data_IF_591166422526
#
_entry.id   IF_591166422526
#
_cell.length_a   1.000
_cell.length_b   1.000
_cell.length_c   1.000
_cell.angle_alpha   90.00
_cell.angle_beta   90.00
_cell.angle_gamma   90.00
#
_symmetry.space_group_name_H-M   'P 1'
#
loop_
_entity.id
_entity.type
_entity.pdbx_description
1 polymer ?
#
# COMPACT_ATOMS: atom_id res chain seq x y z
N UNK A 1 61.19 51.32 16.64
CA UNK A 1 60.76 50.21 15.84
C UNK A 1 59.64 49.22 16.48
N UNK A 2 58.10 49.01 15.81
CA UNK A 2 57.63 48.62 16.00
C UNK A 2 56.89 48.07 15.12
N UNK A 3 57.07 46.31 15.35
CA UNK A 3 56.61 45.21 14.99
C UNK A 3 55.12 45.09 14.97
N UNK A 4 54.47 45.43 13.78
CA UNK A 4 52.87 44.84 13.68
C UNK A 4 52.31 43.40 13.24
N UNK A 5 52.12 42.79 13.79
CA UNK A 5 52.02 40.95 13.34
C UNK A 5 50.64 40.52 12.90
N UNK A 6 50.04 40.84 11.52
CA UNK A 6 49.12 41.00 11.42
C UNK A 6 48.47 39.42 11.42
N UNK A 7 47.46 38.85 12.63
CA UNK A 7 46.73 37.83 12.29
C UNK A 7 45.52 37.61 11.21
N UNK A 8 46.19 36.63 10.49
CA UNK A 8 45.12 36.77 9.39
C UNK A 8 44.33 35.53 10.02
N UNK A 9 42.66 35.95 9.95
CA UNK A 9 41.66 35.25 10.30
C UNK A 9 40.95 33.93 9.28
N UNK A 10 41.20 32.66 9.07
CA UNK A 10 40.98 32.68 8.39
C UNK A 10 39.35 31.73 8.46
N UNK A 11 38.42 32.15 7.94
CA UNK A 11 36.89 32.17 8.32
C UNK A 11 36.86 30.82 7.05
N UNK A 12 36.85 29.25 8.16
CA UNK A 12 36.26 28.39 6.77
C UNK A 12 34.66 28.26 7.40
N UNK A 13 34.10 28.26 6.08
CA UNK A 13 32.61 28.55 5.50
C UNK A 13 32.51 26.75 5.35
N UNK A 14 32.19 25.97 6.54
CA UNK A 14 31.78 24.48 6.22
C UNK A 14 30.03 24.57 5.67
N UNK A 15 30.40 24.27 4.23
CA UNK A 15 29.42 24.04 3.58
C UNK A 15 28.42 22.84 3.84
N UNK A 16 27.71 22.84 4.54
CA UNK A 16 26.37 21.83 5.04
C UNK A 16 25.93 21.69 3.66
N UNK A 17 26.44 20.04 2.93
CA UNK A 17 26.33 19.95 1.22
C UNK A 17 24.74 19.14 2.06
N UNK A 18 23.71 19.54 2.21
CA UNK A 18 22.71 18.85 1.80
C UNK A 18 22.73 17.84 0.82
N UNK A 19 22.28 16.36 0.88
CA UNK A 19 22.59 15.70 0.21
C UNK A 19 21.10 15.31 -0.56
N UNK A 20 21.27 16.01 -2.00
CA UNK A 20 19.71 15.67 -2.40
C UNK A 20 19.77 14.34 -2.79
N UNK A 21 20.70 13.02 -2.59
CA UNK A 21 20.94 12.07 -3.46
C UNK A 21 19.50 11.28 -2.86
N UNK A 22 19.01 11.04 -1.45
CA UNK A 22 18.28 9.80 -0.58
C UNK A 22 17.29 10.30 -1.37
N UNK A 23 16.55 11.49 -1.83
CA UNK A 23 15.33 11.58 -2.19
C UNK A 23 14.57 11.08 -3.77
N UNK A 24 16.08 11.11 -4.61
CA UNK A 24 16.41 10.97 -5.62
C UNK A 24 16.04 9.10 -5.52
N UNK A 25 16.86 8.40 -5.06
CA UNK A 25 16.45 7.30 -4.80
C UNK A 25 15.62 6.35 -4.18
N UNK A 26 14.94 7.41 -3.63
CA UNK A 26 13.56 6.88 -3.45
C UNK A 26 12.50 6.72 -4.68
N UNK A 27 12.30 7.92 -5.37
CA UNK A 27 11.76 8.51 -6.85
C UNK A 27 12.04 7.19 -7.71
N UNK A 28 13.45 6.87 -7.56
CA UNK A 28 14.10 5.79 -9.06
C UNK A 28 13.62 4.84 -8.52
N UNK A 29 13.38 4.26 -7.50
CA UNK A 29 13.17 2.72 -6.99
C UNK A 29 11.81 2.61 -7.09
N UNK A 30 10.79 3.62 -6.83
CA UNK A 30 9.55 3.77 -6.53
C UNK A 30 9.08 3.67 -8.42
N UNK A 31 9.84 4.45 -9.03
CA UNK A 31 9.30 4.28 -10.72
C UNK A 31 10.16 3.11 -11.52
N UNK A 32 10.84 2.45 -10.83
CA UNK A 32 11.22 1.28 -11.54
C UNK A 32 10.86 0.10 -10.76
N UNK A 33 9.55 -0.09 -9.74
CA UNK A 33 8.96 -0.90 -9.29
C UNK A 33 7.22 -0.85 -10.08
N UNK A 34 6.79 0.57 -10.33
CA UNK A 34 5.69 1.14 -10.97
C UNK A 34 5.69 0.47 -12.75
N UNK A 35 7.13 0.52 -13.29
CA UNK A 35 7.47 -0.04 -14.43
C UNK A 35 7.20 -1.22 -14.44
N UNK A 36 7.58 -2.24 -13.21
CA UNK A 36 7.78 -3.19 -13.67
C UNK A 36 5.78 -3.88 -13.19
N UNK A 37 5.76 -2.82 -12.26
CA UNK A 37 4.07 -3.67 -12.15
C UNK A 37 2.92 -3.39 -13.15
N UNK A 38 3.55 -2.53 -14.08
CA UNK A 38 2.52 -2.49 -15.96
C UNK A 38 2.83 -3.40 -16.34
N UNK A 39 3.94 -4.42 -15.99
CA UNK A 39 3.88 -5.70 -17.12
C UNK A 39 3.19 -6.86 -16.56
N UNK A 40 2.94 -6.78 -15.77
CA UNK A 40 2.24 -7.98 -14.88
C UNK A 40 0.13 -7.69 -15.44
N UNK A 41 -0.34 -8.87 -16.06
CA UNK A 41 -1.67 -8.80 -17.07
C UNK A 41 -2.34 -9.34 -15.54
N UNK A 42 -2.30 -9.99 -15.05
CA UNK A 42 -2.69 -10.48 -13.63
C UNK A 42 -2.07 -11.28 -12.75
N UNK A 43 -2.22 -10.79 -11.19
CA UNK A 43 -1.12 -11.23 -10.26
C UNK A 43 -2.31 -11.50 -9.06
N UNK A 44 -1.92 -12.31 -8.14
CA UNK A 44 -1.92 -12.68 -6.89
C UNK A 44 -1.19 -12.09 -5.45
N UNK A 45 -1.40 -11.91 -4.42
CA UNK A 45 -1.34 -11.69 -2.89
C UNK A 45 -1.82 -12.10 -2.61
N UNK A 46 -0.69 -13.57 -1.58
CA UNK A 46 -1.01 -13.75 -0.57
C UNK A 46 -0.16 -12.75 0.74
N UNK A 47 -1.10 -12.23 1.86
CA UNK A 47 -0.25 -11.46 3.10
C UNK A 47 -0.99 -11.51 4.28
N UNK A 48 -0.38 -11.18 5.44
CA UNK A 48 -0.87 -11.25 6.70
C UNK A 48 -1.41 -9.76 6.79
N UNK A 49 -2.28 -9.13 7.39
CA UNK A 49 -3.17 -8.12 8.00
C UNK A 49 -2.98 -8.20 9.47
N UNK A 50 -2.03 -7.05 10.09
CA UNK A 50 -2.46 -7.10 11.44
C UNK A 50 -3.13 -5.20 11.70
N UNK A 51 -3.97 -5.46 12.38
CA UNK A 51 -4.63 -3.99 13.02
C UNK A 51 -4.37 -3.74 14.45
N UNK A 52 -3.59 -2.99 14.71
CA UNK A 52 -3.00 -2.57 15.81
C UNK A 52 -4.22 -1.22 16.40
N UNK A 53 -4.86 -0.98 16.77
CA UNK A 53 -5.31 -0.08 18.10
C UNK A 53 -5.06 0.32 19.28
N UNK A 54 -4.22 1.32 19.44
CA UNK A 54 -3.48 1.91 20.64
C UNK A 54 -4.17 2.47 21.25
N UNK A 55 -5.98 2.66 21.02
CA UNK A 55 -6.57 3.53 21.86
C UNK A 55 -7.32 2.62 22.78
N UNK A 56 -7.66 1.35 22.39
CA UNK A 56 -8.35 0.72 22.80
C UNK A 56 -7.77 -0.97 23.28
N UNK A 57 -5.97 -0.80 23.38
CA UNK A 57 -5.61 -1.90 23.39
C UNK A 57 -5.75 -3.18 22.89
N UNK A 58 -6.07 -2.96 21.66
CA UNK A 58 -6.71 -3.98 20.50
C UNK A 58 -5.85 -4.20 19.82
N UNK A 59 -5.41 -5.43 19.28
CA UNK A 59 -5.09 -6.34 17.88
C UNK A 59 -5.59 -7.42 16.96
N UNK A 60 -5.58 -7.57 15.86
CA UNK A 60 -6.63 -8.55 15.42
C UNK A 60 -5.23 -8.68 13.76
N UNK A 61 -4.86 -10.10 13.89
CA UNK A 61 -3.90 -10.47 12.96
C UNK A 61 -5.00 -11.53 12.01
N UNK A 62 -5.15 -11.47 10.68
CA UNK A 62 -5.73 -12.21 9.99
C UNK A 62 -4.83 -12.70 8.38
N UNK A 63 -5.04 -13.57 7.55
CA UNK A 63 -4.57 -13.73 6.98
C UNK A 63 -5.48 -13.43 5.39
N UNK A 64 -5.02 -12.57 4.36
CA UNK A 64 -6.10 -12.92 2.75
C UNK A 64 -5.42 -12.86 2.14
N UNK A 65 -6.30 -12.78 0.80
CA UNK A 65 -5.79 -13.03 -0.83
C UNK A 65 -6.29 -11.69 -1.28
N UNK A 66 -5.46 -11.00 -2.39
CA UNK A 66 -5.79 -10.58 -3.42
C UNK A 66 -5.61 -10.55 -4.89
N UNK A 67 -6.48 -11.05 -6.01
CA UNK A 67 -6.31 -11.49 -7.31
C UNK A 67 -6.58 -10.13 -8.20
N UNK A 68 -5.50 -9.55 -8.89
CA UNK A 68 -6.11 -8.72 -9.84
C UNK A 68 -5.91 -8.70 -11.22
N UNK A 69 -6.58 -8.09 -12.19
CA UNK A 69 -6.30 -7.95 -13.27
C UNK A 69 -6.45 -6.61 -13.97
N UNK A 70 -6.27 -5.50 -14.38
CA UNK A 70 -6.17 -4.46 -14.71
C UNK A 70 -7.68 -3.83 -13.48
N UNK A 71 -8.16 -3.26 -13.65
CA UNK A 71 -9.37 -2.29 -12.82
C UNK A 71 -9.92 -3.76 -11.90
N UNK A 72 -10.13 -4.96 -12.37
CA UNK A 72 -10.82 -5.85 -11.58
C UNK A 72 -10.15 -6.95 -10.70
N UNK A 73 -10.45 -7.26 -10.00
CA UNK A 73 -9.96 -7.44 -8.50
C UNK A 73 -10.94 -8.60 -7.73
N UNK A 74 -10.41 -9.57 -6.81
CA UNK A 74 -11.16 -10.57 -5.74
C UNK A 74 -10.40 -9.98 -4.71
N UNK A 75 -10.74 -9.62 -3.51
CA UNK A 75 -10.20 -9.47 -2.59
C UNK A 75 -10.82 -10.31 -1.18
N UNK A 76 -9.94 -11.16 -0.38
CA UNK A 76 -10.91 -12.18 0.13
C UNK A 76 -9.68 -11.46 2.05
N UNK A 77 -10.32 -10.74 2.76
CA UNK A 77 -10.53 -10.42 4.06
C UNK A 77 -10.14 -11.04 5.27
N UNK A 78 -11.10 -12.41 4.95
CA UNK A 78 -11.59 -13.48 5.95
C UNK A 78 -13.01 -13.03 6.36
N UNK A 79 -13.07 -11.93 6.92
CA UNK A 79 -14.59 -11.41 7.58
C UNK A 79 -15.20 -10.98 6.25
N UNK A 80 -14.55 -10.76 5.38
CA UNK A 80 -15.40 -9.63 3.94
C UNK A 80 -14.87 -10.70 2.78
N UNK A 81 -15.24 -10.37 1.83
CA UNK A 81 -15.03 -10.83 0.41
C UNK A 81 -15.22 -9.97 -0.33
N UNK A 82 -14.94 -9.41 -0.99
CA UNK A 82 -15.08 -8.03 -2.25
C UNK A 82 -14.61 -8.49 -3.74
N UNK A 83 -15.73 -8.56 -4.57
CA UNK A 83 -15.16 -8.68 -5.82
C UNK A 83 -15.38 -7.22 -6.89
N UNK A 84 -14.96 -6.95 -7.45
CA UNK A 84 -14.81 -6.02 -8.59
C UNK A 84 -14.58 -6.42 -9.77
N UNK A 85 -15.72 -5.99 -10.64
CA UNK A 85 -15.81 -6.28 -12.04
C UNK A 85 -15.02 -5.19 -13.04
N UNK A 86 -14.68 -4.23 -12.40
CA UNK A 86 -13.93 -2.80 -13.15
C UNK A 86 -15.18 -2.14 -13.23
N UNK A 87 -16.84 -2.11 -12.63
CA UNK A 87 -17.68 -1.11 -12.64
C UNK A 87 -18.67 -1.49 -11.14
N UNK A 88 -19.24 -2.50 -11.21
CA UNK A 88 -19.39 -3.18 -9.88
C UNK A 88 -18.78 -3.43 -8.68
N UNK A 89 -18.93 -2.84 -7.74
CA UNK A 89 -18.32 -3.61 -6.71
C UNK A 89 -19.15 -4.83 -5.36
N UNK A 90 -19.10 -5.80 -5.51
CA UNK A 90 -19.43 -6.75 -4.21
C UNK A 90 -18.59 -7.06 -2.74
N UNK A 91 -19.40 -6.41 -2.00
CA UNK A 91 -18.81 -6.82 -0.46
C UNK A 91 -19.86 -7.68 0.33
N UNK A 92 -18.83 -8.88 0.21
CA UNK A 92 -19.80 -10.09 0.75
C UNK A 92 -19.77 -10.25 2.30
N UNK A 93 -20.42 -10.33 3.44
CA UNK A 93 -20.14 -10.60 4.49
C UNK A 93 -20.50 -12.38 4.85
N UNK A 94 -19.89 -13.34 5.26
CA UNK A 94 -20.76 -14.65 4.81
C UNK A 94 -21.58 -14.90 6.03
N UNK A 95 -20.79 -14.38 7.40
CA UNK A 95 -21.77 -14.51 9.16
C UNK A 95 -23.04 -13.99 8.63
N UNK A 96 -23.30 -13.19 8.09
CA UNK A 96 -24.28 -12.29 8.00
C UNK A 96 -25.38 -12.87 6.70
N UNK A 97 -24.98 -13.30 5.92
CA UNK A 97 -25.20 -13.88 4.34
C UNK A 97 -25.54 -12.70 3.67
N UNK A 98 -25.41 -11.43 3.94
CA UNK A 98 -25.87 -10.18 2.98
C UNK A 98 -24.15 -9.95 2.09
N UNK A 99 -24.91 -9.32 0.69
CA UNK A 99 -23.77 -8.84 -0.05
C UNK A 99 -24.43 -7.16 -0.18
N UNK A 100 -23.65 -6.43 -0.22
CA UNK A 100 -23.75 -5.20 -0.81
C UNK A 100 -23.06 -4.80 -1.72
N UNK A 101 -23.79 -3.93 -2.85
CA UNK A 101 -23.33 -3.64 -4.13
C UNK A 101 -23.07 -2.14 -4.20
N UNK A 102 -21.95 -1.48 -5.02
CA UNK A 102 -22.25 -0.42 -4.91
C UNK A 102 -21.15 0.40 -6.37
N UNK A 103 -21.29 1.14 -6.67
CA UNK A 103 -20.04 1.57 -8.11
C UNK A 103 -18.47 1.51 -7.50
N UNK A 104 -17.88 1.57 -8.36
CA UNK A 104 -16.52 1.79 -8.13
C UNK A 104 -16.41 2.89 -7.40
N UNK A 105 -16.93 4.28 -8.40
CA UNK A 105 -16.83 5.67 -7.40
C UNK A 105 -16.51 5.40 -6.55
N UNK A 106 -17.72 4.88 -5.51
CA UNK A 106 -17.65 5.13 -4.04
C UNK A 106 -16.66 4.57 -3.79
N UNK A 107 -16.18 3.08 -3.79
CA UNK A 107 -15.04 2.82 -3.06
C UNK A 107 -13.86 3.54 -3.48
N UNK A 108 -13.62 4.59 -4.69
CA UNK A 108 -12.46 5.13 -4.93
C UNK A 108 -12.55 6.39 -4.17
N UNK A 109 -13.73 7.06 -3.87
CA UNK A 109 -14.05 8.32 -2.64
C UNK A 109 -13.32 7.78 -1.40
N UNK A 110 -13.66 6.01 -0.91
CA UNK A 110 -13.26 6.01 0.29
C UNK A 110 -11.66 5.83 0.35
N UNK A 111 -10.99 5.76 -0.88
CA UNK A 111 -9.52 5.69 -0.47
C UNK A 111 -8.99 4.10 -0.84
N UNK A 112 -9.91 3.37 -1.22
CA UNK A 112 -9.18 1.76 -0.80
C UNK A 112 -9.76 1.09 -2.23
N UNK A 113 -8.57 1.28 -3.19
CA UNK A 113 -8.62 0.63 -4.51
C UNK A 113 -7.24 -0.29 -4.75
N UNK A 114 -7.69 -1.53 -4.47
CA UNK A 114 -6.46 -2.70 -4.26
C UNK A 114 -6.28 -2.88 -5.58
N UNK A 115 -6.87 -2.24 -6.76
CA UNK A 115 -5.94 -2.49 -8.16
C UNK A 115 -4.87 -1.20 -8.11
N UNK A 116 -4.91 -0.53 -7.45
CA UNK A 116 -4.03 0.97 -7.53
C UNK A 116 -2.68 -0.02 -6.22
N UNK A 117 -2.51 -0.79 -5.87
CA UNK A 117 -1.31 -1.53 -4.63
C UNK A 117 -0.07 -1.23 -5.58
N UNK A 118 0.20 -1.38 -6.22
CA UNK A 118 1.34 -0.77 -6.95
C UNK A 118 1.76 0.43 -7.85
N UNK A 119 0.81 1.20 -7.28
CA UNK A 119 0.91 2.79 -8.29
C UNK A 119 0.46 3.70 -6.89
N UNK A 120 -0.04 3.18 -5.88
CA UNK A 120 -0.50 4.48 -4.82
C UNK A 120 0.67 5.33 -4.41
N UNK A 121 1.87 4.78 -4.65
CA UNK A 121 3.11 5.91 -4.50
C UNK A 121 3.13 6.96 -5.53
N UNK A 122 2.15 6.92 -6.48
CA UNK A 122 2.31 7.76 -7.77
C UNK A 122 1.57 8.94 -7.03
N UNK A 123 0.42 9.04 -6.79
CA UNK A 123 -0.28 9.81 -5.71
C UNK A 123 0.54 10.83 -5.06
N UNK A 124 -0.29 12.13 -4.72
CA UNK A 124 0.43 13.56 -3.86
C UNK A 124 0.96 13.40 -2.55
N UNK A 125 2.52 12.51 -2.32
CA UNK A 125 2.81 12.06 -0.97
C UNK A 125 4.12 13.07 -1.11
N UNK A 126 4.42 13.49 -0.20
CA UNK A 126 5.97 13.77 0.38
C UNK A 126 6.51 12.24 0.29
N UNK A 127 7.41 12.16 0.01
CA UNK A 127 8.73 10.80 -0.27
C UNK A 127 9.64 11.11 0.78
N UNK A 128 10.43 10.62 1.38
CA UNK A 128 11.28 10.60 2.54
C UNK A 128 12.18 8.72 2.50
N UNK A 129 13.13 9.07 1.88
CA UNK A 129 14.35 7.74 2.15
C UNK A 129 14.51 7.75 3.47
N UNK A 130 14.46 6.68 4.19
CA UNK A 130 14.77 5.75 5.58
C UNK A 130 15.63 4.98 5.62
N UNK A 131 16.62 4.91 4.94
CA UNK A 131 17.37 4.12 4.75
C UNK A 131 16.92 2.46 4.26
N UNK A 132 17.86 1.26 5.57
CA UNK A 132 16.97 -0.06 5.36
C UNK A 132 16.95 -0.41 6.50
N UNK A 133 16.12 -1.49 6.30
CA UNK A 133 15.44 -2.27 7.26
C UNK A 133 15.36 -3.92 6.85
N UNK A 134 15.52 -4.40 8.07
CA UNK A 134 15.29 -6.05 8.17
C UNK A 134 13.67 -6.27 8.18
N UNK A 135 13.11 -7.14 7.30
CA UNK A 135 11.79 -7.32 7.32
C UNK A 135 11.62 -8.98 6.80
N UNK A 136 11.10 -9.52 7.75
CA UNK A 136 10.72 -10.73 7.58
C UNK A 136 12.15 -11.80 7.43
N UNK A 137 13.69 -11.12 7.49
CA UNK A 137 14.80 -11.91 7.04
C UNK A 137 15.38 -11.24 5.72
N UNK A 138 14.34 -10.15 4.88
CA UNK A 138 15.11 -9.40 3.86
C UNK A 138 15.35 -8.10 4.06
N UNK A 139 16.54 -7.65 3.58
CA UNK A 139 17.59 -6.36 3.78
C UNK A 139 16.46 -5.84 2.43
N UNK A 140 15.55 -4.67 3.28
CA UNK A 140 14.58 -3.76 2.93
C UNK A 140 14.96 -2.63 2.72
N UNK A 141 14.87 -1.39 1.23
CA UNK A 141 14.75 -0.17 1.12
C UNK A 141 13.19 0.58 2.08
N UNK A 142 13.55 0.84 3.20
CA UNK A 142 12.86 1.93 3.79
C UNK A 142 12.36 2.93 3.46
N UNK A 143 11.32 3.52 2.63
CA UNK A 143 10.62 4.80 2.10
C UNK A 143 9.23 5.33 3.09
N UNK A 144 9.23 6.34 3.76
CA UNK A 144 7.88 7.07 4.36
C UNK A 144 7.19 7.50 2.91
N UNK A 145 6.00 7.37 3.01
CA UNK A 145 4.78 8.43 1.86
C UNK A 145 4.37 9.13 3.31
N UNK A 146 4.33 10.39 3.06
CA UNK A 146 3.33 11.51 3.88
C UNK A 146 2.17 11.63 3.12
N UNK A 147 0.69 11.75 4.02
CA UNK A 147 -0.07 11.80 3.42
C UNK A 147 -0.86 13.24 3.55
N UNK A 148 -1.59 13.71 2.76
CA UNK A 148 -2.41 15.18 3.22
C UNK A 148 -3.43 14.75 4.24
N UNK A 149 -3.97 16.07 4.26
CA UNK A 149 -5.23 15.63 5.62
C UNK A 149 -6.28 14.90 5.06
N UNK A 150 -6.92 14.65 3.86
CA UNK A 150 -8.00 14.49 3.25
C UNK A 150 -8.06 12.44 3.77
N UNK A 151 -6.78 11.92 3.94
CA UNK A 151 -6.20 10.62 4.33
C UNK A 151 -6.71 10.26 4.80
N UNK A 152 -7.05 9.40 5.89
CA UNK A 152 -7.25 8.91 7.34
C UNK A 152 -6.09 8.46 7.77
N UNK A 153 -5.24 8.02 7.27
CA UNK A 153 -3.66 7.45 7.42
C UNK A 153 -3.22 8.96 7.28
N UNK A 154 -1.87 9.23 7.79
CA UNK A 154 -0.72 10.17 8.15
C UNK A 154 0.52 9.92 7.36
N UNK A 155 0.79 8.44 7.03
CA UNK A 155 2.20 7.92 6.87
C UNK A 155 1.83 6.79 6.45
N UNK A 156 2.70 6.29 5.30
CA UNK A 156 2.53 5.19 4.47
C UNK A 156 4.00 4.80 4.88
N UNK A 157 4.83 3.44 5.51
CA UNK A 157 6.43 3.10 5.44
C UNK A 157 5.98 1.37 4.58
N UNK A 158 6.69 1.99 2.88
CA UNK A 158 6.66 0.73 2.42
C UNK A 158 8.64 0.43 2.70
N UNK A 159 8.37 -0.82 2.52
CA UNK A 159 9.30 -1.53 2.91
C UNK A 159 9.60 -3.02 1.50
N UNK A 160 10.77 -2.62 0.58
CA UNK A 160 11.08 -2.84 -0.38
C UNK A 160 12.05 -3.43 -0.56
N UNK A 161 11.95 -5.31 -1.41
CA UNK A 161 13.14 -5.42 -1.94
C UNK A 161 13.55 -4.86 -2.91
N UNK A 162 14.90 -3.94 -3.10
CA UNK A 162 15.04 -3.16 -4.15
C UNK A 162 16.13 -3.99 -5.06
N UNK A 163 15.78 -5.42 -4.85
CA UNK A 163 17.13 -6.30 -5.92
C UNK A 163 15.69 -7.05 -6.62
N UNK A 164 14.80 -7.48 -5.81
CA UNK A 164 13.38 -8.63 -6.16
C UNK A 164 12.77 -7.19 -7.22
N UNK A 165 12.86 -5.84 -7.22
CA UNK A 165 11.53 -5.58 -6.99
C UNK A 165 10.22 -5.49 -6.70
N UNK A 166 10.53 -5.73 -5.90
CA UNK A 166 8.91 -6.54 -4.94
C UNK A 166 8.48 -5.81 -3.26
N UNK A 167 7.27 -5.56 -3.13
CA UNK A 167 6.83 -4.86 -1.80
C UNK A 167 7.41 -6.24 -1.06
N UNK A 168 7.42 -5.68 -0.02
CA UNK A 168 7.50 -6.98 1.27
C UNK A 168 6.31 -6.58 2.39
N UNK A 169 6.37 -5.34 2.72
CA UNK A 169 5.55 -4.77 4.00
C UNK A 169 4.66 -3.68 3.49
N UNK A 170 3.75 -3.42 3.64
CA UNK A 170 3.51 -1.48 4.03
C UNK A 170 2.79 -1.75 5.39
N UNK A 171 3.44 -0.83 6.46
CA UNK A 171 2.81 0.14 7.11
C UNK A 171 2.13 0.89 7.15
N UNK A 172 0.43 1.03 7.46
CA UNK A 172 -0.69 2.20 7.25
C UNK A 172 -0.08 2.90 8.73
N UNK A 173 -0.04 4.06 8.72
CA UNK A 173 -0.07 4.61 10.50
C UNK A 173 -1.26 5.92 10.17
N UNK A 174 -2.51 5.26 11.13
CA UNK A 174 -3.66 5.95 11.26
C UNK A 174 -3.54 7.14 11.84
N UNK A 175 -4.47 8.41 11.80
CA UNK A 175 -4.81 8.78 12.21
C UNK A 175 -4.96 9.40 13.82
N UNK A 176 -6.21 7.99 13.56
CA UNK A 176 -6.65 7.96 14.78
C UNK A 176 -6.34 6.97 15.81
N UNK A 177 -4.58 6.49 15.41
CA UNK A 177 -4.26 5.72 16.38
C UNK A 177 -4.28 4.44 16.13
N UNK A 178 -5.27 3.56 14.87
CA UNK A 178 -4.79 2.44 14.29
C UNK A 178 -4.20 1.93 13.36
N UNK A 179 -3.21 2.03 14.01
CA UNK A 179 -2.02 1.38 12.36
C UNK A 179 -2.47 -0.23 11.61
N UNK A 180 -2.06 -0.44 10.28
CA UNK A 180 -2.15 -1.77 9.62
C UNK A 180 -0.88 -2.01 9.01
N UNK A 181 -0.46 -3.53 9.60
CA UNK A 181 0.65 -3.79 9.10
C UNK A 181 -0.04 -4.79 7.55
N UNK A 182 0.79 -4.84 6.22
CA UNK A 182 0.23 -5.73 5.54
C UNK A 182 1.65 -6.37 5.08
N UNK A 183 2.10 -7.53 5.43
CA UNK A 183 3.50 -8.43 5.55
C UNK A 183 3.14 -9.60 3.97
N UNK A 184 3.52 -9.18 2.62
CA UNK A 184 3.35 -10.37 1.70
C UNK A 184 4.20 -11.28 2.24
N UNK A 185 2.99 -12.51 2.00
CA UNK A 185 3.31 -14.07 2.25
C UNK A 185 4.45 -14.72 0.74
N UNK A 186 3.05 -14.32 -0.02
CA UNK A 186 3.40 -14.27 -1.75
C UNK A 186 2.83 -13.46 -2.88
N UNK A 187 3.41 -13.67 -3.89
CA UNK A 187 3.26 -12.80 -4.81
C UNK A 187 3.68 -13.54 -6.28
N UNK A 188 2.76 -14.04 -7.15
CA UNK A 188 2.46 -14.45 -8.19
C UNK A 188 1.94 -13.79 -9.07
N UNK A 189 2.85 -13.70 -10.41
CA UNK A 189 2.42 -12.99 -11.42
C UNK A 189 1.75 -14.09 -12.79
N UNK A 190 1.47 -15.52 -12.28
CA UNK A 190 1.08 -16.78 -13.39
C UNK A 190 -0.39 -16.63 -12.87
N UNK A 191 -1.40 -15.85 -12.46
CA UNK A 191 -2.52 -16.09 -11.93
C UNK A 191 -3.34 -16.69 -13.04
N UNK A 192 -3.87 -17.61 -13.57
CA UNK A 192 -5.02 -17.55 -14.75
C UNK A 192 -6.35 -17.60 -14.48
N UNK A 193 -6.74 -16.48 -15.18
CA UNK A 193 -7.97 -15.76 -14.78
C UNK A 193 -9.04 -16.59 -15.08
N UNK A 194 -10.42 -16.88 -14.93
CA UNK A 194 -11.40 -17.89 -15.40
C UNK A 194 -12.58 -16.76 -15.32
N UNK A 195 -13.33 -16.91 -16.45
CA UNK A 195 -14.98 -16.34 -16.41
C UNK A 195 -15.65 -16.17 -15.08
N UNK A 196 -16.00 -15.21 -14.61
CA UNK A 196 -17.02 -14.87 -13.32
C UNK A 196 -15.95 -14.82 -12.38
N UNK A 197 -14.36 -14.97 -11.98
CA UNK A 197 -13.78 -15.00 -10.78
C UNK A 197 -13.60 -13.65 -9.98
N UNK A 198 -14.39 -12.34 -11.05
CA UNK A 198 -14.40 -10.98 -10.27
C UNK A 198 -15.39 -11.07 -9.73
N UNK A 199 -16.33 -11.49 -10.01
CA UNK A 199 -18.06 -11.01 -10.00
C UNK A 199 -18.33 -12.07 -8.94
N UNK A 200 -19.27 -11.49 -8.03
CA UNK A 200 -19.95 -12.03 -7.11
C UNK A 200 -20.97 -13.58 -7.27
N UNK A 201 -20.01 -14.39 -6.99
CA UNK A 201 -21.05 -15.62 -7.56
C UNK A 201 -22.51 -16.02 -6.82
N UNK A 202 -23.36 -15.22 -7.02
CA UNK A 202 -24.56 -15.34 -6.75
C UNK A 202 -24.92 -17.10 -6.36
N UNK A 203 -24.86 -17.78 -7.41
CA UNK A 203 -25.37 -19.30 -7.69
C UNK A 203 -24.87 -20.27 -6.63
N UNK A 204 -23.80 -19.85 -5.72
CA UNK A 204 -23.51 -20.18 -4.89
C UNK A 204 -23.52 -19.94 -3.21
N UNK A 205 -23.97 -18.92 -3.10
CA UNK A 205 -24.88 -18.20 -2.17
C UNK A 205 -26.75 -18.26 -1.92
N UNK A 206 -27.33 -18.97 -1.97
CA UNK A 206 -28.31 -19.15 -2.09
C UNK A 206 -28.76 -18.76 -0.71
N UNK A 207 -30.01 -17.49 -1.01
CA UNK A 207 -30.51 -16.88 -0.16
C UNK A 207 -30.09 -15.88 0.38
N UNK A 208 -28.81 -15.20 -0.01
CA UNK A 208 -28.16 -14.12 0.04
C UNK A 208 -29.49 -12.80 0.01
N UNK A 209 -28.82 -11.93 0.88
CA UNK A 209 -29.96 -10.41 0.89
C UNK A 209 -28.84 -9.85 0.20
N UNK A 210 -29.01 -9.34 -1.07
CA UNK A 210 -28.70 -8.60 -1.79
C UNK A 210 -29.18 -6.65 -1.53
N UNK A 211 -28.11 -6.05 -1.39
CA UNK A 211 -28.48 -4.70 -1.05
C UNK A 211 -27.88 -3.84 -1.97
N UNK A 212 -29.04 -3.39 -2.73
CA UNK A 212 -27.89 -2.54 -3.83
C UNK A 212 -27.87 -1.02 -3.51
N UNK A 213 -26.89 -0.29 -2.94
CA UNK A 213 -26.46 0.81 -2.60
C UNK A 213 -26.60 1.96 -4.30
N UNK A 214 -26.30 1.21 -5.26
CA UNK A 214 -26.58 1.92 -6.65
C UNK A 214 -27.83 3.34 -6.87
N UNK A 215 -27.69 4.31 -7.04
CA UNK A 215 -28.41 5.10 -7.07
C UNK A 215 -28.58 5.63 -8.33
#
# INVERSE_FOLDING_TARGET
MRNTTSILLTLAASFLAFSPTLAQDADALLTKLSDKAQTYKAYEIAYTSTLVDLKNDFELTQDGTVQIEGDRFHLDLGDYIIYCDGETVWTFEPEMNECYVDDTETMKEEGMDPSKLFTVWEEDFRREWMGRADVTGRDCAHINLYAGTEKPFHTLQLFLDDKALEVVQIVMKGREGSDVTYTVKTFSTTLEVVPGMFTFPMDKHPGVDLIDNRI
#
